data_IF_330877982833
#
_entry.id   IF_330877982833
#
_cell.length_a   1.000
_cell.length_b   1.000
_cell.length_c   1.000
_cell.angle_alpha   90.00
_cell.angle_beta   90.00
_cell.angle_gamma   90.00
#
_symmetry.space_group_name_H-M   'P 1'
#
loop_
_entity.id
_entity.type
_entity.pdbx_description
1 polymer ?
#
# COMPACT_ATOMS: atom_id res chain seq x y z
N UNK A 1 2.65 -36.33 -16.00
CA UNK A 1 2.27 -35.42 -15.20
C UNK A 1 1.74 -33.76 -15.41
N UNK A 2 0.56 -33.54 -15.53
CA UNK A 2 -0.49 -32.10 -16.42
C UNK A 2 -0.42 -31.59 -14.95
N UNK A 3 0.53 -30.39 -14.58
CA UNK A 3 0.44 -29.30 -13.33
C UNK A 3 -0.61 -28.48 -14.12
N UNK A 4 -1.83 -28.82 -14.20
CA UNK A 4 -2.30 -27.58 -14.69
C UNK A 4 -2.66 -26.25 -13.23
N UNK A 5 -1.90 -25.29 -13.81
CA UNK A 5 -1.93 -24.35 -12.73
C UNK A 5 -3.02 -23.92 -12.37
N UNK A 6 -3.33 -24.21 -10.82
CA UNK A 6 -4.31 -23.25 -10.45
C UNK A 6 -4.19 -21.99 -10.39
N UNK A 7 -5.44 -21.21 -11.20
CA UNK A 7 -5.47 -19.78 -10.85
C UNK A 7 -5.27 -19.30 -12.54
N UNK A 8 -5.47 -19.70 -13.89
CA UNK A 8 -5.64 -19.26 -14.88
C UNK A 8 -6.67 -19.30 -15.60
N UNK A 9 -7.96 -19.96 -15.07
CA UNK A 9 -9.31 -19.63 -15.00
C UNK A 9 -10.45 -18.71 -14.37
N UNK A 10 -10.24 -17.56 -14.75
CA UNK A 10 -11.21 -16.84 -13.99
C UNK A 10 -12.11 -16.57 -15.09
N UNK A 11 -13.65 -16.32 -13.94
CA UNK A 11 -15.05 -16.12 -14.68
C UNK A 11 -15.13 -14.80 -15.56
N UNK A 12 -15.32 -14.89 -16.87
CA UNK A 12 -15.29 -13.77 -17.68
C UNK A 12 -16.71 -12.77 -17.23
N UNK A 13 -16.78 -12.02 -16.80
CA UNK A 13 -17.85 -10.96 -16.61
C UNK A 13 -18.33 -10.41 -17.89
N UNK A 14 -19.95 -9.79 -17.66
CA UNK A 14 -19.86 -8.82 -18.51
C UNK A 14 -19.39 -7.53 -18.66
N UNK A 15 -18.98 -7.21 -19.69
CA UNK A 15 -18.37 -5.90 -19.79
C UNK A 15 -18.90 -4.45 -18.67
N UNK A 16 -20.13 -4.79 -18.48
CA UNK A 16 -21.39 -3.89 -17.85
C UNK A 16 -20.88 -3.70 -16.42
N UNK A 17 -21.40 -4.99 -16.46
CA UNK A 17 -20.93 -5.56 -14.65
C UNK A 17 -19.45 -5.15 -14.34
N UNK A 18 -18.43 -5.32 -15.23
CA UNK A 18 -16.84 -4.79 -14.99
C UNK A 18 -16.75 -3.31 -14.65
N UNK A 19 -17.48 -2.94 -15.31
CA UNK A 19 -17.52 -1.18 -16.01
C UNK A 19 -18.19 -0.51 -14.57
N UNK A 20 -19.23 -1.24 -14.36
CA UNK A 20 -20.05 -1.05 -13.17
C UNK A 20 -18.82 -1.13 -12.12
N UNK A 21 -18.46 -2.25 -11.63
CA UNK A 21 -17.35 -2.41 -10.49
C UNK A 21 -16.38 -1.51 -10.56
N UNK A 22 -15.64 -1.38 -11.73
CA UNK A 22 -14.97 0.18 -11.76
C UNK A 22 -14.96 1.19 -11.37
N UNK A 23 -16.75 1.69 -11.59
CA UNK A 23 -17.11 3.37 -11.04
C UNK A 23 -16.55 3.22 -9.83
N UNK A 24 -16.13 4.40 -9.52
CA UNK A 24 -15.45 4.99 -8.57
C UNK A 24 -16.65 5.11 -7.78
N UNK A 25 -16.84 4.99 -6.05
CA UNK A 25 -17.66 5.72 -5.62
C UNK A 25 -17.67 7.02 -5.61
N UNK A 26 -19.05 8.01 -5.14
CA UNK A 26 -19.54 9.43 -4.94
C UNK A 26 -18.93 9.67 -3.36
N UNK A 27 -18.20 9.18 -3.00
CA UNK A 27 -17.49 9.07 -1.33
C UNK A 27 -15.75 8.87 -1.75
N UNK A 28 -15.54 9.60 -0.26
CA UNK A 28 -13.95 9.13 0.04
C UNK A 28 -13.96 8.12 0.86
N UNK A 29 -13.06 7.20 -0.25
CA UNK A 29 -12.97 5.71 0.55
C UNK A 29 -11.85 5.45 1.39
N UNK A 30 -12.39 4.88 2.80
CA UNK A 30 -11.74 4.42 4.02
C UNK A 30 -10.78 3.29 3.42
N UNK A 31 -9.35 3.88 3.50
CA UNK A 31 -8.59 2.64 3.10
C UNK A 31 -7.44 2.58 4.49
N UNK A 32 -6.76 1.29 4.09
CA UNK A 32 -5.23 1.56 5.26
C UNK A 32 -4.31 1.13 3.61
N UNK A 33 -2.70 1.55 3.89
CA UNK A 33 -2.14 1.37 3.08
C UNK A 33 -1.26 0.60 3.86
N UNK A 34 -0.67 -0.24 3.17
CA UNK A 34 0.71 -1.05 3.20
C UNK A 34 1.61 -1.15 2.30
N UNK A 35 2.69 -0.80 2.65
CA UNK A 35 3.86 -0.65 1.90
C UNK A 35 4.73 -0.49 1.99
N UNK A 36 5.72 -0.92 1.27
CA UNK A 36 7.46 -1.14 1.73
C UNK A 36 8.18 0.10 1.06
N UNK A 37 7.41 1.41 1.41
CA UNK A 37 8.40 3.14 0.78
C UNK A 37 9.73 2.66 1.20
N UNK A 38 10.47 2.33 1.51
CA UNK A 38 11.79 2.24 1.16
C UNK A 38 12.55 1.14 -0.09
N UNK A 39 11.57 0.51 -0.50
CA UNK A 39 12.36 -0.41 -1.78
C UNK A 39 11.97 -0.11 -2.84
N UNK A 40 11.21 0.53 -3.31
CA UNK A 40 10.69 1.18 -4.28
C UNK A 40 10.78 2.77 -4.60
N UNK A 41 10.65 3.50 -5.45
CA UNK A 41 10.43 5.07 -5.02
C UNK A 41 8.58 5.22 -5.39
N UNK A 42 8.26 4.58 -6.25
CA UNK A 42 7.07 4.84 -6.55
C UNK A 42 5.58 4.40 -5.32
N UNK A 43 6.10 3.76 -4.05
CA UNK A 43 5.55 3.79 -3.10
C UNK A 43 5.50 4.74 -2.36
N UNK A 44 6.38 6.03 -3.21
CA UNK A 44 6.95 7.07 -1.97
C UNK A 44 5.51 8.50 -2.95
N UNK A 45 5.51 7.77 -3.88
CA UNK A 45 4.43 9.03 -4.41
C UNK A 45 2.92 8.56 -4.27
N UNK A 46 2.86 6.94 -3.86
CA UNK A 46 1.43 6.49 -3.87
C UNK A 46 1.39 6.72 -2.76
N UNK A 47 2.22 6.82 -1.37
CA UNK A 47 1.74 7.48 -0.08
C UNK A 47 1.57 8.80 0.03
N UNK A 48 2.12 9.69 -0.63
CA UNK A 48 1.93 11.25 -0.88
C UNK A 48 0.47 11.30 -1.37
N UNK A 49 0.56 10.77 -2.36
CA UNK A 49 -0.75 11.54 -3.28
C UNK A 49 -2.07 10.57 -2.22
N UNK A 50 -2.08 9.97 -1.93
CA UNK A 50 -3.19 9.05 -0.82
C UNK A 50 -3.15 10.21 0.27
N UNK A 51 -2.37 10.81 1.05
CA UNK A 51 -3.06 12.09 1.84
C UNK A 51 -2.99 13.12 1.53
N UNK A 52 -2.62 13.03 0.15
CA UNK A 52 -2.83 14.85 -0.64
C UNK A 52 -4.01 14.76 -1.21
N UNK A 53 -4.69 13.72 -1.40
CA UNK A 53 -6.06 13.22 -2.08
C UNK A 53 -7.50 12.94 -0.96
N UNK A 54 -7.53 13.68 -0.26
CA UNK A 54 -8.32 13.81 1.30
C UNK A 54 -9.82 13.47 0.58
N UNK A 55 -10.39 14.34 -0.64
CA UNK A 55 -11.76 13.81 -1.02
C UNK A 55 -11.94 12.89 -1.67
N UNK A 56 -10.68 11.73 -1.88
CA UNK A 56 -10.65 10.69 -2.58
C UNK A 56 -10.28 9.67 -1.44
N UNK A 57 -9.81 9.96 -0.87
CA UNK A 57 -9.14 8.67 0.05
C UNK A 57 -9.26 9.50 1.70
N UNK A 58 -9.93 8.61 2.79
CA UNK A 58 -9.72 8.69 3.72
C UNK A 58 -8.71 7.89 4.75
N UNK A 59 -7.65 8.35 4.45
CA UNK A 59 -6.27 6.82 4.55
C UNK A 59 -6.29 7.05 6.06
N UNK A 60 -6.83 5.61 6.73
CA UNK A 60 -7.18 5.12 8.06
C UNK A 60 -6.07 4.70 8.91
N UNK A 61 -5.06 3.97 8.12
CA UNK A 61 -3.36 3.83 9.08
C UNK A 61 -2.80 3.34 7.69
N UNK A 62 -1.62 3.21 7.93
CA UNK A 62 -0.23 3.14 7.21
C UNK A 62 0.58 2.26 7.95
N UNK A 63 0.63 1.06 7.29
CA UNK A 63 1.94 -0.10 7.64
C UNK A 63 3.00 -0.35 6.98
N UNK A 64 3.70 -0.12 7.79
CA UNK A 64 5.41 -0.34 7.11
C UNK A 64 5.47 -2.20 6.77
N UNK A 65 5.56 -2.29 4.92
CA UNK A 65 5.80 -3.83 4.86
C UNK A 65 7.09 -4.15 4.82
N UNK A 66 7.00 -5.90 5.38
CA UNK A 66 8.74 -6.10 5.30
C UNK A 66 8.82 -6.22 3.50
N UNK A 67 10.33 -6.33 3.47
CA UNK A 67 11.05 -6.73 2.11
C UNK A 67 12.29 -7.28 2.48
N UNK A 68 13.01 -8.21 1.39
CA UNK A 68 14.41 -8.77 1.40
C UNK A 68 15.07 -8.51 0.25
N UNK A 69 15.65 -7.99 -0.09
CA UNK A 69 16.39 -7.81 -1.53
C UNK A 69 17.89 -7.09 -1.00
N UNK A 70 18.66 -6.86 -1.83
CA UNK A 70 19.74 -5.67 -1.94
C UNK A 70 20.09 -4.61 -0.83
N UNK A 71 18.97 -3.93 -0.53
CA UNK A 71 18.92 -3.02 0.35
C UNK A 71 18.69 -2.99 1.40
N UNK A 72 17.66 -4.66 2.14
CA UNK A 72 17.49 -5.18 3.66
C UNK A 72 18.91 -6.17 3.90
N UNK A 73 19.20 -6.54 5.38
CA UNK A 73 19.93 -7.50 5.87
C UNK A 73 18.47 -8.89 6.10
N UNK A 74 17.54 -8.59 5.51
CA UNK A 74 16.11 -10.05 5.82
C UNK A 74 15.09 -8.91 6.35
N UNK A 75 13.99 -9.52 5.98
CA UNK A 75 12.33 -9.00 5.88
C UNK A 75 12.21 -7.88 6.82
N UNK A 76 12.38 -8.11 8.64
CA UNK A 76 12.42 -7.39 9.54
C UNK A 76 13.43 -5.75 9.19
N UNK A 77 14.49 -6.18 8.90
CA UNK A 77 15.22 -5.03 8.58
C UNK A 77 14.35 -3.92 7.34
N UNK A 78 13.72 -4.54 6.47
CA UNK A 78 13.15 -3.80 5.24
C UNK A 78 11.81 -3.27 5.86
N UNK A 79 11.34 -3.97 7.10
CA UNK A 79 9.99 -3.51 7.60
C UNK A 79 10.72 -2.04 8.21
N UNK A 80 11.51 -1.96 8.92
CA UNK A 80 12.07 -0.89 9.89
C UNK A 80 12.61 0.21 8.85
N UNK A 81 13.02 -0.18 7.85
CA UNK A 81 13.13 1.06 6.68
C UNK A 81 12.00 1.57 5.91
N UNK A 82 10.90 0.68 5.48
CA UNK A 82 10.45 1.40 5.42
C UNK A 82 9.45 2.19 6.25
N UNK A 83 9.06 1.66 7.54
CA UNK A 83 8.64 2.38 8.57
C UNK A 83 9.41 3.95 8.96
N UNK A 84 10.73 3.70 8.96
CA UNK A 84 11.47 4.96 8.59
C UNK A 84 11.02 5.85 7.42
N UNK A 85 10.93 5.50 6.36
CA UNK A 85 10.44 6.39 5.03
C UNK A 85 9.43 7.00 5.45
N UNK A 86 8.14 5.95 5.81
CA UNK A 86 7.35 6.91 5.95
C UNK A 86 6.79 7.73 6.80
N UNK A 87 8.02 7.60 8.04
CA UNK A 87 7.76 9.04 8.75
C UNK A 87 8.47 10.13 8.30
N UNK A 88 9.59 9.95 7.19
CA UNK A 88 10.26 11.10 6.88
C UNK A 88 9.52 11.64 5.35
N UNK A 89 8.45 10.92 5.16
CA UNK A 89 7.74 11.83 4.32
C UNK A 89 6.22 12.25 5.46
N UNK A 90 6.05 12.11 6.21
CA UNK A 90 5.01 12.55 6.87
C UNK A 90 5.86 13.75 7.59
N UNK A 91 6.86 13.75 8.20
CA UNK A 91 7.71 15.24 8.11
C UNK A 91 7.51 16.34 7.28
N UNK A 92 7.71 16.03 6.26
CA UNK A 92 7.71 16.88 5.13
C UNK A 92 6.25 17.22 4.92
N UNK A 93 5.32 16.23 4.87
CA UNK A 93 4.18 16.44 4.52
C UNK A 93 3.24 17.24 5.90
N UNK A 94 3.85 17.10 7.12
CA UNK A 94 3.88 18.17 7.99
C UNK A 94 2.64 17.39 8.95
N UNK A 95 2.13 16.08 8.56
CA UNK A 95 1.20 15.43 8.93
C UNK A 95 1.76 14.43 10.54
N UNK A 96 1.03 14.38 11.77
CA UNK A 96 1.32 13.95 13.12
C UNK A 96 1.61 12.00 12.20
N UNK A 97 2.16 11.33 12.44
CA UNK A 97 2.41 9.77 12.67
C UNK A 97 1.86 9.24 13.38
N UNK A 98 0.76 9.72 15.19
CA UNK A 98 0.49 9.13 16.19
C UNK A 98 -0.78 8.93 15.84
N UNK A 99 -0.99 7.25 16.05
CA UNK A 99 -2.71 6.73 15.58
C UNK A 99 -2.24 6.70 14.10
N UNK A 100 -1.79 7.16 12.94
CA UNK A 100 -1.64 6.69 11.84
C UNK A 100 -0.50 5.99 11.34
N UNK A 101 0.79 5.98 11.47
CA UNK A 101 1.39 4.89 11.02
C UNK A 101 1.77 3.84 12.34
N UNK A 102 1.94 2.26 11.77
CA UNK A 102 2.36 1.34 12.61
C UNK A 102 3.43 0.60 12.01
N UNK A 103 4.34 -0.01 13.09
CA UNK A 103 5.52 -1.02 11.96
C UNK A 103 4.30 -2.32 11.84
N UNK A 104 4.76 -2.96 10.66
CA UNK A 104 4.11 -4.02 10.29
C UNK A 104 5.00 -5.32 10.58
N UNK A 105 5.11 -6.75 9.83
CA UNK A 105 5.49 -7.48 10.14
C UNK A 105 6.79 -7.96 10.73
N UNK A 106 7.64 -8.72 11.23
CA UNK A 106 8.74 -8.67 10.64
C UNK A 106 9.20 -9.71 10.35
N UNK A 107 8.51 -10.99 9.92
CA UNK A 107 8.92 -12.27 8.94
C UNK A 107 7.35 -12.65 8.86
#
# INVERSE_FOLDING_TARGET
MNTAAYGTHFPTIADSLRLERLRWPDRAVRMVLDTDAYNEVDDQFALVHALLSPEKLAVQAIYAAPFHNERSTGPADGMHKSYEEILRLLVRLQVAAEGLVFPGAEA
#
